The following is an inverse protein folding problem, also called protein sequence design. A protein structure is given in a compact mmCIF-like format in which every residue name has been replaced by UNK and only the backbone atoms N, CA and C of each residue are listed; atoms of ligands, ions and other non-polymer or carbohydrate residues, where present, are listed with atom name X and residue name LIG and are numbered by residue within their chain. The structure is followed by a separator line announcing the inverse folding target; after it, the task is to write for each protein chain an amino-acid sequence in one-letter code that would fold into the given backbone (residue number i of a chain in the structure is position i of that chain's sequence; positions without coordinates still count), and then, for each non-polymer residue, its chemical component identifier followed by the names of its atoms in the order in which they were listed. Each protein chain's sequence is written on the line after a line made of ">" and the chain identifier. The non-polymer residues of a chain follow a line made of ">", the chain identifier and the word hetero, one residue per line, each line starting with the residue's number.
data_IF_725063967186
#
_entry.id   IF_725063967186
#
_cell.length_a   1.000
_cell.length_b   1.000
_cell.length_c   1.000
_cell.angle_alpha   90.00
_cell.angle_beta   90.00
_cell.angle_gamma   90.00
#
_symmetry.space_group_name_H-M   'P 1'
#
loop_
_entity.id
_entity.type
_entity.pdbx_description
1 polymer ?
#
# COMPACT_ATOMS: atom_id res chain seq x y z
N UNK A 1 8.05 23.86 -0.73
CA UNK A 1 7.77 22.22 -0.64
C UNK A 1 6.55 21.82 -0.39
N UNK A 2 5.86 20.99 -1.41
CA UNK A 2 4.34 20.65 -1.36
C UNK A 2 4.47 18.93 -0.38
N UNK A 3 5.14 19.28 0.73
CA UNK A 3 4.78 18.13 1.92
C UNK A 3 3.67 17.53 1.67
N UNK A 4 3.47 16.12 1.75
CA UNK A 4 1.61 15.86 1.63
C UNK A 4 1.92 14.63 2.94
N UNK A 5 1.11 14.70 3.89
CA UNK A 5 1.28 13.46 4.92
C UNK A 5 0.16 12.56 4.99
N UNK A 6 -0.44 11.88 4.70
CA UNK A 6 -1.47 11.21 3.93
C UNK A 6 -1.41 9.31 5.00
N UNK A 7 -2.74 9.31 5.50
CA UNK A 7 -2.99 8.05 6.23
C UNK A 7 -4.28 7.16 6.08
N UNK A 8 -4.32 6.29 6.14
CA UNK A 8 -5.46 5.51 5.53
C UNK A 8 -5.15 4.12 6.76
N UNK A 9 -6.16 3.40 6.89
CA UNK A 9 -6.90 2.76 8.15
C UNK A 9 -7.68 2.29 7.41
N UNK A 10 -8.15 0.89 6.89
CA UNK A 10 -9.20 -0.21 6.23
C UNK A 10 -9.14 -1.28 6.86
N UNK A 11 -10.57 -1.42 7.09
CA UNK A 11 -10.75 -3.05 8.12
C UNK A 11 -11.92 -3.61 7.30
N UNK A 12 -11.85 -4.89 7.13
CA UNK A 12 -12.98 -5.47 6.64
C UNK A 12 -13.57 -6.69 7.01
N UNK A 13 -14.63 -7.24 8.02
CA UNK A 13 -15.05 -7.75 8.55
C UNK A 13 -16.39 -8.68 7.44
N UNK A 14 -16.26 -9.61 7.65
CA UNK A 14 -16.64 -11.06 6.25
C UNK A 14 -17.49 -11.82 7.84
N UNK A 15 -19.00 -12.06 7.47
CA UNK A 15 -19.58 -13.08 8.92
C UNK A 15 -20.55 -14.05 7.62
N UNK A 16 -20.19 -15.18 8.55
CA UNK A 16 -21.11 -16.33 7.84
C UNK A 16 -19.50 -16.98 6.94
N UNK A 17 -20.19 -17.74 6.42
CA UNK A 17 -19.47 -18.48 4.93
C UNK A 17 -18.90 -17.86 4.15
N UNK A 18 -17.92 -17.15 3.91
CA UNK A 18 -17.74 -16.39 2.76
C UNK A 18 -16.58 -17.66 1.91
N UNK A 19 -17.38 -17.79 0.39
CA UNK A 19 -16.23 -18.38 -0.81
C UNK A 19 -15.08 -17.51 -0.83
N UNK A 20 -14.36 -18.34 -1.14
CA UNK A 20 -12.59 -18.25 -1.25
C UNK A 20 -12.40 -17.16 -2.17
N UNK A 21 -12.63 -16.87 -3.31
CA UNK A 21 -12.98 -15.87 -3.66
C UNK A 21 -13.34 -14.22 -3.42
N UNK A 22 -14.59 -14.57 -2.32
CA UNK A 22 -14.65 -12.80 -1.78
C UNK A 22 -13.82 -12.90 -0.65
N UNK A 23 -12.89 -13.69 0.21
CA UNK A 23 -12.11 -13.73 1.62
C UNK A 23 -11.31 -12.44 1.32
N UNK A 24 -11.09 -11.73 2.38
CA UNK A 24 -10.21 -10.41 2.82
C UNK A 24 -8.94 -11.23 2.32
N UNK A 25 -8.03 -10.01 1.78
CA UNK A 25 -6.87 -10.23 1.33
C UNK A 25 -6.00 -9.12 1.70
N UNK A 26 -4.64 -9.10 1.74
CA UNK A 26 -3.57 -8.42 2.48
C UNK A 26 -2.61 -8.55 1.60
N UNK A 27 -1.70 -7.24 0.82
CA UNK A 27 -0.41 -7.61 0.07
C UNK A 27 -0.65 -7.51 -1.41
N UNK A 28 -1.54 -6.36 -1.62
CA UNK A 28 -1.86 -5.91 -2.91
C UNK A 28 -0.72 -5.03 -3.57
N UNK A 29 -0.56 -4.74 -5.05
CA UNK A 29 -0.32 -3.42 -5.22
C UNK A 29 -0.64 -2.07 -4.79
N UNK A 30 -2.47 -1.84 -4.09
CA UNK A 30 -2.85 -0.75 -3.57
C UNK A 30 -2.92 -1.01 -2.12
N UNK A 31 -2.46 -2.26 -1.27
CA UNK A 31 -2.28 -1.75 -0.12
C UNK A 31 -1.12 -1.95 0.55
N UNK A 32 -0.59 -3.28 1.39
CA UNK A 32 0.51 -3.52 1.71
C UNK A 32 1.79 -3.71 0.81
N UNK A 33 2.25 -3.08 -0.04
CA UNK A 33 3.03 -3.15 -0.77
C UNK A 33 4.36 -4.21 -0.92
N UNK A 34 4.66 -5.45 -1.32
CA UNK A 34 5.34 -5.37 -1.41
C UNK A 34 5.46 -7.52 -0.68
N UNK A 35 4.30 -7.83 -0.60
CA UNK A 35 3.64 -8.62 -0.22
C UNK A 35 3.00 -9.51 -1.32
N UNK A 36 3.74 -10.75 -1.48
CA UNK A 36 3.09 -12.02 -2.85
C UNK A 36 1.51 -11.67 -2.68
N UNK A 37 0.88 -11.26 -3.93
CA UNK A 37 -1.02 -11.56 -4.18
C UNK A 37 -1.08 -12.66 -3.58
N UNK A 38 -2.20 -12.53 -2.79
CA UNK A 38 -2.99 -13.87 -1.97
C UNK A 38 -2.11 -14.81 -1.31
N UNK A 39 -1.02 -14.61 -0.77
CA UNK A 39 -0.31 -15.10 0.14
C UNK A 39 -1.30 -14.87 1.62
N UNK A 40 -1.53 -13.82 1.79
CA UNK A 40 -2.39 -13.44 3.37
C UNK A 40 -3.76 -12.90 3.13
N UNK A 41 -4.53 -14.32 3.40
CA UNK A 41 -5.88 -14.27 3.47
C UNK A 41 -6.62 -14.97 4.28
N UNK A 42 -7.82 -14.18 4.66
CA UNK A 42 -8.67 -14.60 5.65
C UNK A 42 -10.01 -14.42 5.86
N UNK A 43 -10.92 -14.60 6.65
CA UNK A 43 -12.63 -13.53 6.43
C UNK A 43 -11.85 -12.54 6.81
N UNK A 44 -11.62 -11.84 7.79
CA UNK A 44 -11.30 -10.44 8.09
C UNK A 44 -9.85 -10.00 7.86
N UNK A 45 -9.80 -8.64 7.91
CA UNK A 45 -8.50 -8.14 7.82
C UNK A 45 -8.59 -6.40 8.20
N UNK A 46 -7.30 -6.35 8.84
CA UNK A 46 -7.24 -5.01 9.61
C UNK A 46 -5.79 -4.18 8.98
N UNK A 47 -5.90 -3.62 8.58
CA UNK A 47 -4.11 -2.59 8.38
C UNK A 47 -4.40 -1.17 8.23
N UNK A 48 -3.67 -0.79 8.63
CA UNK A 48 -2.96 0.76 8.73
C UNK A 48 -1.57 1.31 7.52
N UNK A 49 -1.72 2.21 7.04
CA UNK A 49 -0.96 2.80 5.89
C UNK A 49 -0.49 4.25 6.41
N UNK A 50 0.77 4.98 6.78
CA UNK A 50 1.17 6.08 6.28
C UNK A 50 1.76 6.35 5.28
N UNK A 51 1.68 7.43 4.79
CA UNK A 51 2.46 7.72 3.28
C UNK A 51 2.98 9.03 3.42
N UNK A 52 4.11 9.03 3.99
CA UNK A 52 5.08 10.89 3.72
C UNK A 52 4.74 11.31 2.07
N UNK A 53 4.71 11.90 1.29
CA UNK A 53 4.59 12.33 0.27
C UNK A 53 5.27 13.95 -0.51
N UNK A 54 6.29 13.80 -1.03
CA UNK A 54 7.04 15.20 -1.43
C UNK A 54 7.66 15.52 -2.28
N UNK A 55 6.62 16.70 -3.00
CA UNK A 55 7.43 17.17 -4.22
C UNK A 55 8.53 18.10 -3.98
N UNK A 56 8.97 17.99 -5.01
CA UNK A 56 10.27 19.11 -5.07
C UNK A 56 9.89 20.11 -5.58
N UNK A 57 10.35 21.42 -4.48
CA UNK A 57 10.61 22.75 -5.57
C UNK A 57 11.66 23.31 -6.49
N UNK A 58 11.16 23.98 -7.80
CA UNK A 58 11.92 24.21 -8.55
C UNK A 58 12.46 26.07 -8.07
N UNK A 59 13.61 26.36 -8.64
CA UNK A 59 14.02 27.81 -8.60
C UNK A 59 13.41 28.79 -8.65
N UNK A 60 12.66 28.35 -9.67
CA UNK A 60 11.18 29.26 -10.11
C UNK A 60 9.58 29.45 -9.32
N UNK A 61 9.92 28.77 -8.23
CA UNK A 61 8.35 29.06 -7.19
C UNK A 61 7.46 27.65 -7.57
N UNK A 62 7.67 26.69 -8.67
CA UNK A 62 6.97 26.16 -9.48
C UNK A 62 7.38 24.41 -8.78
N UNK A 63 6.04 24.01 -8.81
CA UNK A 63 5.87 22.52 -8.41
C UNK A 63 6.96 21.93 -9.26
N UNK A 64 7.83 20.78 -9.54
CA UNK A 64 8.35 20.20 -10.06
C UNK A 64 7.72 19.18 -10.07
N UNK A 65 7.89 18.56 -11.55
CA UNK A 65 7.57 16.95 -11.94
C UNK A 65 7.95 15.88 -11.43
N UNK A 66 8.87 15.81 -10.43
CA UNK A 66 9.39 14.74 -9.48
C UNK A 66 8.74 14.80 -8.38
N UNK A 67 8.56 13.21 -7.70
CA UNK A 67 8.24 13.45 -6.14
C UNK A 67 8.21 11.96 -5.95
N UNK A 68 9.09 12.10 -4.32
CA UNK A 68 9.24 10.86 -3.50
C UNK A 68 7.94 10.15 -2.50
N UNK A 69 8.11 9.19 -2.74
CA UNK A 69 7.15 9.14 -1.69
C UNK A 69 7.98 7.95 -0.87
N UNK A 70 7.20 8.20 0.48
CA UNK A 70 7.91 6.85 1.93
C UNK A 70 6.59 6.81 2.37
N UNK A 71 6.24 5.00 2.45
CA UNK A 71 5.19 4.93 3.24
C UNK A 71 5.84 3.41 4.28
N UNK A 72 5.27 3.53 5.32
CA UNK A 72 4.95 2.67 6.73
C UNK A 72 3.77 2.00 6.74
N UNK A 73 3.91 0.50 7.08
CA UNK A 73 2.57 0.33 7.30
C UNK A 73 1.95 -1.21 7.75
N UNK A 74 1.26 -1.59 8.35
CA UNK A 74 1.57 -2.79 9.11
C UNK A 74 -0.58 -3.31 8.94
N UNK A 75 -0.44 -4.26 9.17
CA UNK A 75 -2.12 -5.33 8.92
C UNK A 75 -1.83 -6.61 8.98
N UNK A 76 -3.19 -7.23 9.62
CA UNK A 76 -3.31 -8.91 9.87
C UNK A 76 -4.61 -9.18 8.96
N UNK A 77 -4.55 -10.19 8.74
CA UNK A 77 -5.40 -11.04 8.41
C UNK A 77 -5.75 -12.18 9.62
N UNK A 78 -7.20 -11.82 10.00
CA UNK A 78 -7.87 -12.89 11.31
C UNK A 78 -9.30 -13.56 10.49
N UNK A 79 -9.59 -14.48 11.51
CA UNK A 79 -10.55 -14.81 11.64
C UNK A 79 -10.99 -15.07 13.21
N UNK A 80 -12.41 -15.50 13.81
CA UNK A 80 -12.82 -15.32 15.26
C UNK A 80 -12.18 -16.32 15.78
N UNK A 81 -11.31 -17.79 15.62
CA UNK A 81 -10.87 -18.38 16.23
C UNK A 81 -9.29 -17.75 16.47
N UNK A 82 -8.81 -16.80 15.28
CA UNK A 82 -7.51 -16.39 15.77
C UNK A 82 -7.38 -15.63 16.88
N UNK A 83 -8.93 -14.59 16.66
CA UNK A 83 -9.26 -13.34 17.97
C UNK A 83 -8.98 -14.52 19.61
N UNK A 84 -9.59 -15.21 19.03
CA UNK A 84 -10.15 -16.07 20.93
C UNK A 84 -8.75 -16.91 21.06
N UNK A 85 -7.86 -17.65 20.39
CA UNK A 85 -6.54 -18.41 20.52
C UNK A 85 -5.63 -16.64 20.81
N UNK A 86 -5.57 -16.12 20.82
CA UNK A 86 -4.65 -14.87 20.49
C UNK A 86 -3.31 -15.08 19.23
N UNK A 87 -3.65 -15.57 18.28
CA UNK A 87 -2.87 -16.33 17.02
C UNK A 87 -2.46 -15.23 16.04
N UNK A 88 -2.87 -14.30 16.37
CA UNK A 88 -2.98 -13.01 15.26
C UNK A 88 -1.72 -12.37 14.97
N UNK A 89 -1.00 -12.57 13.57
CA UNK A 89 -0.08 -12.09 13.09
C UNK A 89 -0.09 -10.80 12.48
N UNK A 90 1.20 -10.18 13.06
CA UNK A 90 1.10 -8.57 12.03
C UNK A 90 2.09 -8.71 10.64
N UNK A 91 1.67 -7.76 9.85
CA UNK A 91 2.36 -7.97 8.47
C UNK A 91 3.06 -6.70 8.07
N UNK A 92 4.45 -6.47 8.87
CA UNK A 92 4.94 -4.77 8.78
C UNK A 92 4.90 -4.76 7.25
N UNK A 93 4.80 -3.18 6.79
CA UNK A 93 5.44 -3.15 5.57
C UNK A 93 6.03 -1.76 5.35
N UNK A 94 6.77 -1.49 4.47
CA UNK A 94 7.26 -0.19 4.65
C UNK A 94 7.73 0.03 3.18
N UNK A 95 8.01 1.14 2.34
CA UNK A 95 9.05 1.17 1.31
C UNK A 95 8.99 2.62 0.83
N UNK A 96 9.64 2.87 -0.77
CA UNK A 96 9.69 4.25 -1.13
C UNK A 96 9.34 4.19 -2.54
N UNK A 97 8.79 5.28 -2.58
CA UNK A 97 8.44 4.95 -4.26
C UNK A 97 8.86 6.73 -5.02
N UNK A 98 8.95 6.47 -6.59
CA UNK A 98 9.12 8.02 -6.89
C UNK A 98 7.85 7.98 -8.19
N UNK A 99 7.79 9.29 -8.24
CA UNK A 99 6.67 9.46 -8.95
C UNK A 99 7.03 10.63 -9.81
N UNK A 100 6.88 10.56 -11.34
CA UNK A 100 7.34 11.49 -12.35
C UNK A 100 5.84 11.73 -13.24
N UNK A 101 5.96 13.30 -13.34
CA UNK A 101 4.74 13.62 -14.16
C UNK A 101 5.34 14.09 -15.90
N UNK A 102 5.94 13.56 -16.65
CA UNK A 102 6.36 13.52 -17.85
C UNK A 102 5.78 14.71 -18.60
N UNK A 103 4.84 14.25 -19.26
CA UNK A 103 3.62 15.25 -19.87
C UNK A 103 2.06 15.35 -18.92
N UNK A 104 1.53 16.36 -19.35
CA UNK A 104 0.00 16.54 -18.90
C UNK A 104 -0.49 15.42 -19.34
N UNK A 105 -1.44 14.96 -17.68
CA UNK A 105 -1.66 13.58 -18.06
C UNK A 105 -1.13 12.00 -18.80
N UNK A 106 0.33 12.32 -18.53
CA UNK A 106 1.04 11.19 -18.53
C UNK A 106 2.09 10.85 -16.98
N UNK A 107 1.57 10.04 -16.31
CA UNK A 107 2.52 9.43 -14.74
C UNK A 107 3.21 8.18 -14.93
N UNK A 108 3.87 8.41 -14.61
CA UNK A 108 4.80 7.35 -14.17
C UNK A 108 5.38 7.00 -12.58
N UNK A 109 4.54 5.73 -12.00
CA UNK A 109 5.16 5.77 -10.65
C UNK A 109 5.81 4.27 -10.72
N UNK A 110 7.23 4.72 -9.87
CA UNK A 110 7.93 3.35 -9.17
C UNK A 110 7.76 2.98 -8.23
N UNK A 111 7.62 2.12 -7.45
CA UNK A 111 7.35 1.54 -6.55
C UNK A 111 7.84 0.27 -5.91
N UNK A 112 8.92 0.54 -4.52
CA UNK A 112 9.45 -0.55 -4.35
C UNK A 112 9.26 -0.97 -2.24
N UNK A 113 8.57 -1.87 -2.43
CA UNK A 113 7.77 -2.24 -1.22
C UNK A 113 8.58 -3.44 -0.75
N UNK A 114 8.94 -3.22 0.55
CA UNK A 114 9.57 -4.61 1.71
C UNK A 114 8.53 -5.00 2.51
N UNK A 115 8.30 -6.24 2.60
CA UNK A 115 7.21 -7.09 3.32
C UNK A 115 8.12 -7.78 4.88
N UNK A 116 7.58 -8.59 5.49
CA UNK A 116 8.10 -9.98 6.42
C UNK A 116 8.72 -10.52 4.97
N UNK A 117 9.67 -11.13 5.04
CA UNK A 117 10.33 -11.72 4.09
C UNK A 117 10.07 -11.90 2.96
N UNK A 118 9.56 -10.64 2.09
CA UNK A 118 9.29 -10.41 1.04
C UNK A 118 9.77 -8.96 0.54
N UNK A 119 10.32 -8.83 -0.73
CA UNK A 119 10.27 -7.54 -1.69
C UNK A 119 9.55 -7.64 -2.74
N UNK A 120 9.54 -6.02 -3.43
CA UNK A 120 8.22 -5.92 -4.39
C UNK A 120 8.31 -4.69 -4.78
N UNK A 121 8.64 -5.04 -6.26
CA UNK A 121 8.66 -3.57 -7.22
C UNK A 121 8.06 -3.87 -7.90
N UNK A 122 7.13 -2.42 -8.16
CA UNK A 122 5.93 -2.52 -8.70
C UNK A 122 6.35 -1.05 -9.80
N UNK A 123 5.94 -1.11 -11.21
CA UNK A 123 5.82 -0.14 -12.23
C UNK A 123 4.13 -0.04 -12.50
N UNK A 124 4.35 1.37 -12.72
CA UNK A 124 2.66 1.57 -12.98
C UNK A 124 2.89 3.00 -14.21
N UNK A 125 2.31 2.71 -15.29
CA UNK A 125 2.36 3.74 -15.96
C UNK A 125 0.59 4.45 -16.63
N UNK A 126 0.45 5.56 -16.31
CA UNK A 126 -1.14 6.09 -16.40
C UNK A 126 -1.09 6.76 -17.61
N UNK A 127 -1.24 6.58 -18.60
CA UNK A 127 -1.22 7.42 -20.04
C UNK A 127 -3.38 7.19 -19.47
N UNK A 128 -3.48 9.06 -19.68
CA UNK A 128 -4.95 9.02 -20.10
C UNK A 128 -5.15 9.78 -21.61
N UNK A 129 -5.72 9.67 -22.24
CA UNK A 129 -5.87 9.36 -23.97
C UNK A 129 -7.42 10.79 -23.61
#
# INVERSE_FOLDING_TARGET
>A
VGKTLAWQIKTRIAVGDVPYGEMSMLGTPFDLRGYYWGRYRDNNFLFFLFEYRNKFLMDNGDLSKHGIVFWIGSGTVFDYQDVRDNTIYWLPNLGVGYRLEVQPRQNIRIDFGLGRETTGLYFNFNQAF
#
